data_IF_269742000540
#
_entry.id   IF_269742000540
#
_cell.length_a   1.000
_cell.length_b   1.000
_cell.length_c   1.000
_cell.angle_alpha   90.00
_cell.angle_beta   90.00
_cell.angle_gamma   90.00
#
_symmetry.space_group_name_H-M   'P 1'
#
loop_
_entity.id
_entity.type
_entity.pdbx_description
1 polymer ?
#
# COMPACT_ATOMS: atom_id res chain seq x y z
N UNK A 1 10.80 30.28 -6.73
CA UNK A 1 10.77 30.25 -5.17
C UNK A 1 11.11 28.87 -4.77
N UNK A 2 12.07 28.39 -4.16
CA UNK A 2 12.77 26.87 -3.89
C UNK A 2 12.43 26.88 -2.28
N UNK A 3 11.57 25.94 -1.97
CA UNK A 3 11.59 25.78 -0.57
C UNK A 3 9.55 25.30 -0.39
N UNK A 4 8.80 24.50 -1.59
CA UNK A 4 7.51 24.12 -1.27
C UNK A 4 7.21 22.85 -1.54
N UNK A 5 8.34 21.97 -1.80
CA UNK A 5 7.90 21.14 -2.80
C UNK A 5 8.90 19.50 -2.31
N UNK A 6 7.76 18.96 -1.83
CA UNK A 6 7.95 17.55 -1.22
C UNK A 6 8.06 16.74 -2.37
N UNK A 7 8.67 15.66 -2.93
CA UNK A 7 8.81 15.04 -4.27
C UNK A 7 8.53 13.66 -3.93
N UNK A 8 7.77 12.71 -2.74
CA UNK A 8 7.23 11.74 -2.43
C UNK A 8 6.70 11.62 -1.61
N UNK A 9 5.52 10.64 -1.49
CA UNK A 9 5.61 9.36 -2.28
C UNK A 9 5.11 9.82 -3.68
N UNK A 10 5.72 9.86 -5.07
CA UNK A 10 5.10 10.23 -6.55
C UNK A 10 4.63 9.29 -6.78
N UNK A 11 3.24 9.36 -7.54
CA UNK A 11 2.71 7.84 -8.13
C UNK A 11 2.23 8.58 -9.85
N UNK A 12 1.88 7.48 -10.49
CA UNK A 12 1.76 7.75 -11.82
C UNK A 12 0.32 7.43 -11.84
N UNK A 13 -1.01 8.15 -12.09
CA UNK A 13 -1.97 7.10 -12.47
C UNK A 13 -2.21 6.43 -13.94
N UNK A 14 -3.28 5.73 -13.89
CA UNK A 14 -3.12 4.92 -15.66
C UNK A 14 -3.64 5.83 -16.37
N UNK A 15 -4.00 7.52 -15.82
CA UNK A 15 -4.27 8.16 -16.83
C UNK A 15 -3.02 9.09 -17.23
N UNK A 16 -2.12 8.46 -16.70
CA UNK A 16 -0.79 8.64 -17.18
C UNK A 16 -0.22 10.42 -16.24
N UNK A 17 -0.78 10.66 -15.29
CA UNK A 17 -0.77 12.29 -14.99
C UNK A 17 0.15 11.39 -13.58
N UNK A 18 0.81 12.22 -13.24
CA UNK A 18 1.86 12.03 -12.05
C UNK A 18 1.48 13.12 -11.02
N UNK A 19 1.11 12.40 -10.04
CA UNK A 19 0.52 12.88 -8.38
C UNK A 19 1.42 12.42 -7.36
N UNK A 20 1.33 13.29 -6.06
CA UNK A 20 1.61 13.17 -4.89
C UNK A 20 0.92 12.80 -4.07
N UNK A 21 0.99 11.69 -3.28
CA UNK A 21 0.24 11.70 -1.77
C UNK A 21 0.72 11.94 -0.35
N UNK A 22 0.68 12.92 0.07
CA UNK A 22 0.78 13.33 1.16
C UNK A 22 0.38 12.47 2.49
N UNK A 23 0.73 11.31 2.42
CA UNK A 23 0.43 10.41 3.72
C UNK A 23 1.07 10.73 5.58
N UNK A 24 0.75 9.93 6.44
CA UNK A 24 1.44 10.62 7.68
C UNK A 24 2.42 9.36 7.88
N UNK A 25 3.64 10.04 8.92
CA UNK A 25 4.40 9.58 9.38
C UNK A 25 4.10 8.26 10.26
N UNK A 26 4.63 6.98 10.32
CA UNK A 26 4.40 5.50 10.83
C UNK A 26 3.06 5.27 10.62
N UNK A 27 2.38 5.74 9.70
CA UNK A 27 0.66 4.77 8.97
C UNK A 27 0.96 4.23 8.02
N UNK A 28 -0.06 3.17 7.26
CA UNK A 28 -0.47 2.81 6.74
C UNK A 28 -1.43 3.20 5.93
N UNK A 29 -1.60 2.96 4.28
CA UNK A 29 -1.94 3.60 3.64
C UNK A 29 -2.57 2.50 2.18
N UNK A 30 -3.75 2.16 1.94
CA UNK A 30 -4.88 1.90 0.92
C UNK A 30 -4.36 2.44 -0.35
N UNK A 31 -3.13 1.92 -1.56
CA UNK A 31 -2.65 2.34 -2.17
C UNK A 31 -3.51 1.73 -3.36
N UNK A 32 -3.76 0.58 -3.51
CA UNK A 32 -4.84 -0.04 -4.59
C UNK A 32 -5.61 -1.04 -3.70
N UNK A 33 -6.72 -1.53 -4.20
CA UNK A 33 -7.62 -2.18 -3.69
C UNK A 33 -8.65 -2.69 -4.80
N UNK A 34 -8.90 -4.11 -4.90
CA UNK A 34 -10.06 -4.75 -5.87
C UNK A 34 -10.67 -6.05 -5.50
N UNK A 35 -10.95 -6.63 -6.13
CA UNK A 35 -12.29 -8.24 -5.62
C UNK A 35 -10.91 -8.95 -5.48
N UNK A 36 -9.52 -8.96 -5.90
CA UNK A 36 -8.44 -10.22 -6.27
C UNK A 36 -6.69 -9.61 -5.81
N UNK A 37 -7.04 -8.33 -5.28
CA UNK A 37 -5.97 -7.16 -5.12
C UNK A 37 -5.65 -6.49 -3.71
N UNK A 38 -5.06 -6.12 -2.76
CA UNK A 38 -4.78 -5.31 -1.97
C UNK A 38 -3.81 -5.04 -2.00
N UNK A 39 -3.35 -3.75 -1.85
CA UNK A 39 -1.72 -3.38 -1.55
C UNK A 39 -1.77 -2.07 -0.16
N UNK A 40 -1.49 -1.87 0.70
CA UNK A 40 -1.21 -1.21 1.47
C UNK A 40 0.12 -0.44 1.43
N UNK A 41 0.77 0.68 1.45
CA UNK A 41 1.69 1.36 2.38
C UNK A 41 2.13 1.34 3.07
N UNK A 42 3.19 1.24 3.79
CA UNK A 42 4.01 1.75 4.85
C UNK A 42 4.22 2.99 4.56
N UNK A 43 4.22 4.04 5.33
CA UNK A 43 4.72 5.58 5.00
C UNK A 43 5.59 5.64 6.23
N UNK A 44 7.19 6.12 6.00
CA UNK A 44 8.15 6.43 6.97
C UNK A 44 7.77 8.40 6.85
N UNK A 45 8.69 9.17 7.78
CA UNK A 45 8.78 10.29 7.60
C UNK A 45 9.24 11.22 8.68
N UNK A 46 10.08 12.39 7.87
CA UNK A 46 10.80 13.17 8.99
C UNK A 46 10.23 14.71 8.73
N UNK A 47 9.86 15.21 9.92
CA UNK A 47 9.24 16.74 9.96
C UNK A 47 10.60 17.29 10.51
N UNK A 48 10.71 18.55 9.58
CA UNK A 48 12.30 19.73 9.67
C UNK A 48 11.03 20.77 10.99
N UNK A 49 11.72 20.91 11.90
CA UNK A 49 11.52 21.95 12.66
C UNK A 49 10.47 23.36 12.62
N UNK A 50 10.76 23.86 10.84
CA UNK A 50 10.36 25.20 10.33
C UNK A 50 8.74 24.20 9.76
N UNK A 51 8.60 23.50 10.01
CA UNK A 51 7.34 23.07 8.84
C UNK A 51 6.17 22.16 9.53
N UNK A 52 5.01 22.46 9.30
CA UNK A 52 3.51 22.33 9.96
C UNK A 52 3.02 20.55 9.20
N UNK A 53 4.12 20.10 8.23
CA UNK A 53 4.03 18.73 7.90
C UNK A 53 4.87 17.80 7.96
N UNK A 54 4.62 16.37 8.04
CA UNK A 54 5.51 15.59 7.84
C UNK A 54 6.13 15.59 5.93
N UNK A 55 7.64 15.12 5.99
CA UNK A 55 7.49 14.41 4.52
C UNK A 55 7.64 12.97 4.63
N UNK A 56 7.20 11.84 3.45
CA UNK A 56 7.27 10.74 3.96
C UNK A 56 7.35 9.85 2.44
N UNK A 57 7.72 9.12 2.94
CA UNK A 57 8.34 8.22 1.75
C UNK A 57 7.53 6.34 2.01
N UNK A 58 7.44 5.76 1.03
CA UNK A 58 7.16 4.21 1.10
C UNK A 58 8.07 3.40 1.89
N UNK A 59 8.14 3.30 2.71
CA UNK A 59 8.98 1.74 3.51
C UNK A 59 9.45 0.58 2.82
N UNK A 60 7.88 0.14 2.84
CA UNK A 60 7.55 -1.18 3.02
C UNK A 60 5.99 -0.94 2.10
N UNK A 61 5.44 -2.57 1.13
CA UNK A 61 4.31 -2.39 0.70
C UNK A 61 4.36 -4.23 1.31
N UNK A 62 2.77 -3.92 1.53
CA UNK A 62 2.45 -4.95 1.76
C UNK A 62 1.08 -5.42 0.54
N UNK A 63 1.45 -6.91 0.38
CA UNK A 63 0.30 -7.07 -0.74
C UNK A 63 -0.48 -8.04 -0.50
N UNK A 64 -1.70 -8.31 -0.69
CA UNK A 64 -2.79 -9.33 -0.52
C UNK A 64 -3.53 -9.62 -1.96
N UNK A 65 -3.53 -10.97 -2.42
CA UNK A 65 -3.65 -11.66 -3.57
C UNK A 65 -3.98 -13.11 -3.20
N UNK A 66 -5.27 -13.74 -3.75
CA UNK A 66 -5.72 -14.92 -3.77
C UNK A 66 -5.64 -14.95 -2.17
N UNK A 67 -4.63 -15.85 -1.49
CA UNK A 67 -4.69 -16.30 -0.68
C UNK A 67 -2.84 -16.23 0.35
N UNK A 68 -2.53 -15.26 -0.39
CA UNK A 68 -1.15 -15.06 -0.02
C UNK A 68 -0.95 -13.78 0.37
N UNK A 69 0.23 -13.49 1.09
CA UNK A 69 0.83 -12.10 1.81
C UNK A 69 2.21 -12.18 1.23
N UNK A 70 2.53 -10.81 0.41
CA UNK A 70 3.54 -10.35 -0.30
C UNK A 70 3.86 -9.03 0.75
N UNK A 71 5.19 -9.07 1.25
CA UNK A 71 5.76 -7.93 1.53
C UNK A 71 6.85 -7.18 1.20
N UNK A 72 7.34 -6.52 0.43
CA UNK A 72 8.34 -5.99 0.13
C UNK A 72 9.06 -4.95 0.89
N UNK A 73 10.45 -4.53 1.73
CA UNK A 73 10.40 -3.64 2.60
C UNK A 73 12.08 -3.32 2.25
N UNK A 74 11.84 -1.62 2.58
CA UNK A 74 13.57 -1.26 2.12
C UNK A 74 13.97 -1.09 3.83
N UNK A 75 15.09 -1.73 4.41
CA UNK A 75 15.77 -2.15 5.27
C UNK A 75 16.29 -0.41 5.38
N UNK A 76 16.51 -0.06 6.58
CA UNK A 76 16.63 1.33 7.61
C UNK A 76 18.60 1.27 7.50
N UNK A 77 18.67 2.20 7.29
CA UNK A 77 20.33 2.88 6.65
C UNK A 77 20.58 3.91 7.13
N UNK A 78 21.76 3.77 8.12
CA UNK A 78 22.80 5.33 8.67
C UNK A 78 23.14 5.94 7.32
N UNK A 79 24.12 5.15 6.62
CA UNK A 79 24.91 4.93 5.34
C UNK A 79 24.61 3.86 4.47
N UNK A 80 24.40 4.85 3.18
CA UNK A 80 24.01 4.48 1.75
C UNK A 80 25.29 3.46 1.40
N UNK A 81 25.04 2.72 0.70
CA UNK A 81 26.11 2.11 0.58
C UNK A 81 25.23 0.82 -1.28
N UNK A 82 25.30 1.26 -2.29
CA UNK A 82 24.82 0.62 -3.19
C UNK A 82 25.29 -0.86 -3.12
N UNK A 83 25.94 -1.06 -2.75
CA UNK A 83 26.72 -2.86 -3.06
C UNK A 83 26.16 -3.27 -1.74
N UNK A 84 25.60 -3.23 -1.14
CA UNK A 84 24.89 -3.60 0.71
C UNK A 84 23.20 -3.44 -0.29
N UNK A 85 23.14 -5.20 -0.54
CA UNK A 85 21.15 -5.10 -0.62
C UNK A 85 20.81 -4.91 0.71
N UNK A 86 19.71 -3.86 0.50
CA UNK A 86 18.49 -3.25 1.78
C UNK A 86 16.84 -3.75 1.34
N UNK A 87 16.76 -4.57 0.09
CA UNK A 87 15.56 -5.58 -0.11
C UNK A 87 15.25 -6.30 1.02
N UNK A 88 14.13 -6.40 1.32
CA UNK A 88 13.96 -7.78 2.50
C UNK A 88 12.38 -7.99 1.58
N UNK A 89 12.13 -9.09 1.70
CA UNK A 89 11.30 -9.40 0.92
C UNK A 89 10.72 -11.34 1.68
N UNK A 90 9.09 -11.24 2.32
CA UNK A 90 8.38 -11.95 2.96
C UNK A 90 7.31 -12.39 2.12
N UNK A 91 6.69 -13.61 1.44
CA UNK A 91 5.82 -14.54 1.11
C UNK A 91 4.99 -15.20 2.24
N UNK A 92 4.21 -14.93 2.28
CA UNK A 92 3.19 -15.80 3.34
C UNK A 92 3.81 -15.96 4.98
N UNK A 93 4.73 -15.12 5.19
CA UNK A 93 5.28 -14.95 6.75
C UNK A 93 6.93 -15.77 6.79
N UNK A 94 7.51 -16.46 5.24
CA UNK A 94 8.64 -17.11 4.95
C UNK A 94 9.52 -15.97 4.51
N UNK A 95 10.61 -15.56 4.99
CA UNK A 95 12.04 -14.85 4.38
C UNK A 95 12.18 -15.68 2.62
N UNK A 96 12.32 -14.97 1.72
CA UNK A 96 12.74 -15.16 0.97
C UNK A 96 14.23 -14.43 0.70
N UNK A 97 14.82 -15.57 0.72
CA UNK A 97 16.63 -14.83 -0.03
C UNK A 97 16.71 -15.01 -1.41
N UNK A 98 16.93 -14.13 -2.08
CA UNK A 98 17.07 -14.04 -3.35
C UNK A 98 19.00 -13.30 -3.36
N UNK A 99 19.98 -14.96 -4.19
CA UNK A 99 21.54 -14.00 -4.37
C UNK A 99 21.45 -13.06 -5.26
N UNK A 100 22.61 -12.16 -4.73
CA UNK A 100 22.65 -10.50 -4.87
C UNK A 100 23.62 -10.97 -6.35
N UNK A 101 22.79 -11.07 -7.77
CA UNK A 101 23.44 -11.20 -8.88
C UNK A 101 22.30 -10.77 -9.79
N UNK A 102 22.54 -10.09 -10.90
CA UNK A 102 21.51 -9.67 -11.93
C UNK A 102 20.86 -11.23 -12.59
N UNK A 103 19.34 -11.37 -12.12
CA UNK A 103 19.24 -12.70 -12.98
C UNK A 103 18.42 -13.53 -12.21
N UNK A 104 18.97 -13.27 -10.88
CA UNK A 104 18.72 -13.89 -9.56
C UNK A 104 17.05 -14.07 -9.46
N UNK A 105 16.44 -15.48 -9.30
CA UNK A 105 15.20 -15.71 -8.99
C UNK A 105 14.48 -17.04 -8.11
N UNK A 106 12.83 -16.25 -7.88
CA UNK A 106 12.60 -17.18 -7.08
C UNK A 106 11.13 -17.33 -7.51
N UNK A 107 10.42 -18.51 -7.53
CA UNK A 107 9.50 -19.15 -8.05
C UNK A 107 8.39 -20.03 -7.23
N UNK A 108 7.61 -19.51 -6.98
CA UNK A 108 6.17 -20.37 -6.29
C UNK A 108 5.03 -20.50 -7.60
N UNK A 109 3.98 -21.46 -7.43
CA UNK A 109 2.91 -21.72 -8.12
C UNK A 109 2.17 -20.19 -9.12
N UNK A 110 2.21 -19.17 -8.46
CA UNK A 110 1.87 -17.90 -9.02
C UNK A 110 2.78 -16.97 -8.85
N UNK A 111 3.79 -16.80 -7.86
CA UNK A 111 4.71 -15.44 -7.73
C UNK A 111 5.58 -15.55 -8.35
N UNK A 112 6.41 -14.69 -9.32
CA UNK A 112 7.82 -14.90 -9.77
C UNK A 112 8.48 -13.72 -9.57
N UNK A 113 9.65 -13.91 -8.63
CA UNK A 113 10.74 -13.04 -8.40
C UNK A 113 11.71 -12.57 -8.91
N UNK A 114 12.37 -11.72 -9.41
CA UNK A 114 13.03 -11.48 -10.24
C UNK A 114 13.88 -10.35 -9.95
N UNK A 115 15.26 -10.44 -9.72
CA UNK A 115 16.35 -9.66 -8.88
C UNK A 115 16.90 -9.02 -10.94
N UNK A 116 16.76 -7.92 -11.29
CA UNK A 116 16.98 -6.89 -12.14
C UNK A 116 18.70 -6.15 -11.94
N UNK A 117 19.07 -5.96 -10.84
CA UNK A 117 20.54 -5.72 -10.72
C UNK A 117 20.82 -6.26 -8.92
N UNK A 118 22.21 -6.37 -9.13
CA UNK A 118 22.65 -7.30 -7.81
C UNK A 118 22.52 -6.73 -6.75
N UNK A 119 21.96 -6.05 -6.54
CA UNK A 119 21.22 -5.33 -5.29
C UNK A 119 20.07 -4.44 -5.84
N UNK A 120 19.25 -4.19 -4.51
CA UNK A 120 18.29 -3.19 -3.65
C UNK A 120 17.05 -3.11 -5.33
N UNK A 121 17.35 -4.40 -6.49
CA UNK A 121 15.86 -4.08 -7.38
C UNK A 121 15.91 -5.30 -7.81
N UNK A 122 14.64 -5.19 -7.90
CA UNK A 122 13.58 -6.71 -7.95
C UNK A 122 12.40 -6.34 -8.90
N UNK A 123 12.03 -7.44 -9.56
CA UNK A 123 10.66 -7.46 -10.27
C UNK A 123 9.69 -8.72 -9.46
N UNK A 124 8.67 -8.23 -8.98
CA UNK A 124 7.91 -9.33 -8.24
C UNK A 124 6.45 -9.13 -9.53
N UNK A 125 6.24 -10.38 -9.71
CA UNK A 125 4.84 -10.42 -11.17
C UNK A 125 4.22 -11.64 -11.05
N UNK A 126 2.93 -11.74 -10.09
CA UNK A 126 1.97 -12.87 -10.01
C UNK A 126 1.19 -12.82 -11.72
N UNK A 127 1.12 -13.89 -12.41
CA UNK A 127 0.93 -14.17 -13.27
C UNK A 127 -0.64 -13.95 -13.63
N UNK A 128 -1.30 -12.77 -14.76
CA UNK A 128 -2.31 -12.58 -15.00
C UNK A 128 -2.86 -11.37 -14.27
N UNK A 129 -2.37 -10.99 -12.68
CA UNK A 129 -2.46 -10.15 -12.19
C UNK A 129 -1.95 -8.67 -11.98
N UNK A 130 -0.68 -8.76 -11.70
CA UNK A 130 0.44 -7.63 -11.50
C UNK A 130 1.41 -8.07 -11.84
N UNK A 131 2.81 -6.87 -12.10
CA UNK A 131 3.87 -6.67 -11.88
C UNK A 131 4.58 -5.45 -10.64
N UNK A 132 4.92 -5.61 -9.98
CA UNK A 132 5.87 -4.74 -9.47
C UNK A 132 7.37 -4.36 -9.55
N UNK A 133 7.57 -3.57 -9.92
CA UNK A 133 9.29 -3.20 -10.25
C UNK A 133 9.73 -2.47 -8.10
N UNK A 134 10.08 -2.76 -7.71
CA UNK A 134 10.55 -2.33 -6.40
C UNK A 134 12.00 -2.15 -6.38
N UNK A 135 12.76 -0.63 -6.10
CA UNK A 135 13.23 -0.22 -5.91
C UNK A 135 14.29 0.33 -4.83
N UNK A 136 14.94 -0.17 -4.09
CA UNK A 136 15.39 0.61 -2.56
C UNK A 136 16.15 1.67 -3.15
N UNK A 137 16.00 2.85 -2.69
CA UNK A 137 17.14 3.89 -2.65
C UNK A 137 16.87 5.35 -1.41
N UNK A 138 18.29 5.98 -1.39
CA UNK A 138 18.54 6.47 -0.07
C UNK A 138 17.59 8.45 -0.46
N UNK A 139 17.17 9.06 0.26
CA UNK A 139 17.29 10.31 0.24
C UNK A 139 19.01 10.51 0.27
N UNK A 140 19.22 11.72 -0.88
CA UNK A 140 20.29 11.93 -1.20
C UNK A 140 20.79 13.24 -0.34
N UNK A 141 22.43 13.50 0.26
CA UNK A 141 22.31 15.37 0.45
C UNK A 141 21.39 16.33 -0.10
N UNK A 142 21.75 16.02 -1.59
CA UNK A 142 21.46 17.22 -2.40
C UNK A 142 19.82 17.21 -2.47
N UNK A 143 19.41 16.17 -2.32
CA UNK A 143 17.92 16.21 -2.19
C UNK A 143 17.43 16.75 -1.27
N UNK A 144 17.91 16.26 0.22
CA UNK A 144 17.99 16.78 1.49
C UNK A 144 17.84 18.18 1.65
N UNK A 145 18.81 18.54 0.96
CA UNK A 145 19.23 20.02 0.66
C UNK A 145 18.32 20.93 -0.32
N UNK A 146 17.88 20.90 -1.33
CA UNK A 146 17.10 21.46 -2.52
C UNK A 146 15.44 21.35 -1.39
N UNK A 147 15.20 20.29 -0.80
CA UNK A 147 13.86 20.06 -0.15
C UNK A 147 13.77 20.67 1.17
N UNK A 148 14.56 20.87 1.99
CA UNK A 148 15.19 21.21 3.26
C UNK A 148 14.48 19.77 3.82
N UNK A 149 14.28 18.65 3.61
CA UNK A 149 14.29 17.42 4.43
C UNK A 149 14.52 17.43 5.81
N UNK A 150 15.78 18.23 5.82
CA UNK A 150 17.03 17.84 6.86
C UNK A 150 17.09 16.69 7.35
N UNK A 151 17.40 15.63 6.42
CA UNK A 151 18.21 14.47 6.51
C UNK A 151 19.42 14.71 6.86
N UNK A 152 20.01 13.81 8.25
CA UNK A 152 21.36 13.72 8.68
C UNK A 152 22.05 12.60 8.51
N UNK A 153 23.17 12.16 8.88
CA UNK A 153 23.86 10.96 8.57
C UNK A 153 23.23 9.52 10.01
N UNK A 154 22.16 10.27 10.56
CA UNK A 154 21.72 9.18 11.58
C UNK A 154 20.73 8.32 10.97
N UNK A 155 20.35 8.55 9.30
CA UNK A 155 19.10 7.78 8.52
C UNK A 155 18.91 8.59 7.74
N UNK A 156 19.23 7.21 6.35
CA UNK A 156 19.29 8.28 4.92
C UNK A 156 17.78 8.16 4.69
N UNK A 157 16.91 7.43 5.26
CA UNK A 157 15.63 7.10 4.90
C UNK A 157 15.39 6.21 3.93
N UNK A 158 16.12 5.24 3.67
CA UNK A 158 16.16 4.13 2.37
C UNK A 158 14.51 4.11 2.40
N UNK A 159 13.91 3.82 1.08
CA UNK A 159 12.64 4.08 0.54
C UNK A 159 12.75 3.31 -0.65
N UNK A 160 11.28 2.83 -1.07
CA UNK A 160 10.68 2.28 -2.28
C UNK A 160 10.32 3.71 -2.88
N UNK A 161 11.34 3.38 -4.19
CA UNK A 161 10.80 3.52 -5.88
C UNK A 161 10.03 2.27 -6.41
N UNK A 162 8.90 2.46 -6.39
CA UNK A 162 7.95 1.34 -6.91
C UNK A 162 6.83 1.95 -8.64
N UNK A 163 7.51 0.98 -9.41
CA UNK A 163 6.35 1.15 -10.31
C UNK A 163 5.26 -0.03 -10.34
N UNK A 164 4.04 0.30 -10.79
CA UNK A 164 3.06 -1.02 -10.49
C UNK A 164 2.33 -1.09 -12.47
N UNK A 165 2.02 -1.63 -12.51
CA UNK A 165 1.49 -2.49 -13.98
C UNK A 165 0.55 -3.41 -13.37
N UNK A 166 -0.69 -3.24 -13.36
CA UNK A 166 -1.99 -3.86 -13.48
C UNK A 166 -2.53 -4.41 -14.42
N UNK A 167 -2.93 -5.89 -14.46
CA UNK A 167 -3.55 -7.13 -15.93
C UNK A 167 -4.53 -7.33 -15.71
N UNK A 168 -5.30 -7.47 -14.25
CA UNK A 168 -6.71 -7.77 -14.18
C UNK A 168 -7.37 -6.83 -13.05
N UNK A 169 -7.51 -5.62 -13.12
CA UNK A 169 -8.54 -4.85 -12.47
C UNK A 169 -9.64 -4.41 -13.15
N UNK A 170 -10.82 -4.69 -11.75
CA UNK A 170 -11.94 -4.61 -12.37
C UNK A 170 -12.51 -2.71 -12.17
N UNK A 171 -13.94 -2.47 -12.31
CA UNK A 171 -14.14 -0.92 -12.14
C UNK A 171 -14.83 -0.50 -11.19
N UNK A 172 -14.57 -1.92 -9.90
CA UNK A 172 -14.56 -1.17 -8.63
C UNK A 172 -13.70 -0.66 -7.46
N UNK A 173 -12.04 -0.90 -8.54
CA UNK A 173 -11.10 -0.67 -8.02
C UNK A 173 -10.88 0.75 -7.41
N UNK A 174 -10.33 0.99 -6.26
CA UNK A 174 -10.58 2.17 -5.75
C UNK A 174 -9.30 2.10 -5.05
N UNK A 175 -8.93 3.34 -3.51
CA UNK A 175 -7.40 3.24 -3.15
C UNK A 175 -6.79 4.16 -3.88
N UNK A 176 -5.25 4.78 -3.21
CA UNK A 176 -4.87 6.21 -3.56
C UNK A 176 -4.68 6.12 -4.66
N UNK A 177 -3.67 5.11 -5.44
CA UNK A 177 -3.83 4.86 -6.89
C UNK A 177 -4.67 3.87 -7.69
N UNK A 178 -5.18 2.97 -7.08
CA UNK A 178 -6.64 2.06 -7.65
C UNK A 178 -7.81 2.96 -8.46
N UNK A 179 -7.84 3.98 -7.45
CA UNK A 179 -9.01 4.74 -8.20
C UNK A 179 -8.95 5.18 -9.58
N UNK A 180 -7.25 5.47 -9.97
CA UNK A 180 -7.20 6.37 -10.88
C UNK A 180 -7.10 5.31 -12.62
N UNK A 181 -7.57 3.97 -12.18
CA UNK A 181 -7.62 3.04 -13.18
C UNK A 181 -9.28 2.96 -13.16
N UNK A 182 -10.20 3.12 -12.53
CA UNK A 182 -11.74 3.53 -12.95
C UNK A 182 -12.15 3.54 -14.12
N UNK A 183 -12.51 3.53 -15.21
CA UNK A 183 -12.68 3.89 -16.66
C UNK A 183 -13.99 5.46 -16.20
N UNK A 184 -14.20 5.58 -15.52
CA UNK A 184 -15.23 6.92 -15.02
C UNK A 184 -14.38 7.74 -14.12
N UNK A 185 -13.43 7.36 -14.11
CA UNK A 185 -12.28 8.22 -12.76
C UNK A 185 -12.18 9.76 -13.65
N UNK A 186 -12.44 10.89 -13.22
CA UNK A 186 -12.03 11.94 -13.07
C UNK A 186 -10.89 12.87 -12.22
N UNK A 187 -9.60 13.34 -13.12
CA UNK A 187 -8.61 13.21 -12.01
C UNK A 187 -8.98 14.87 -11.39
N UNK A 188 -8.88 14.58 -9.64
CA UNK A 188 -9.35 15.72 -8.57
C UNK A 188 -8.45 16.55 -8.07
N UNK A 189 -6.37 16.13 -8.42
CA UNK A 189 -5.68 16.72 -8.95
C UNK A 189 -5.90 18.18 -9.54
N UNK A 190 -5.09 19.17 -8.49
CA UNK A 190 -4.97 20.70 -9.02
C UNK A 190 -3.97 20.49 -10.57
N UNK A 191 -4.48 20.81 -11.77
CA UNK A 191 -3.97 20.95 -13.37
C UNK A 191 -3.41 22.20 -13.01
N UNK A 192 -1.93 22.11 -14.00
CA UNK A 192 -1.18 23.08 -14.42
C UNK A 192 -0.06 23.40 -12.98
N UNK A 193 -0.15 22.70 -12.03
CA UNK A 193 0.91 22.81 -11.09
C UNK A 193 1.92 21.61 -11.22
N UNK A 194 3.29 22.39 -10.97
CA UNK A 194 4.73 20.92 -10.98
C UNK A 194 4.19 19.88 -10.02
N UNK A 195 3.38 20.24 -9.15
CA UNK A 195 3.24 18.87 -8.11
C UNK A 195 1.68 19.09 -7.79
N UNK A 196 0.61 18.25 -8.35
CA UNK A 196 -0.35 18.01 -7.75
C UNK A 196 -0.64 16.80 -7.03
N UNK A 197 -1.39 17.63 -5.53
CA UNK A 197 -1.79 16.57 -4.41
C UNK A 197 -2.97 16.01 -4.69
N UNK A 198 -2.64 14.53 -4.36
CA UNK A 198 -3.69 13.87 -3.65
C UNK A 198 -4.09 13.82 -2.20
N UNK A 199 -5.66 14.38 -2.25
CA UNK A 199 -5.79 14.62 -0.42
C UNK A 199 -6.74 13.02 -0.12
N UNK A 200 -7.25 13.14 1.07
CA UNK A 200 -8.21 12.24 1.39
C UNK A 200 -7.68 11.27 2.14
N UNK A 201 -6.44 11.67 3.24
CA UNK A 201 -5.94 10.53 3.93
C UNK A 201 -6.23 9.81 4.61
N UNK A 202 -7.20 10.20 5.28
CA UNK A 202 -8.32 9.52 6.28
C UNK A 202 -9.12 8.49 5.85
N UNK A 203 -9.57 8.97 4.73
CA UNK A 203 -9.84 7.81 3.57
C UNK A 203 -9.41 6.66 3.42
N UNK A 204 -8.00 6.31 3.17
CA UNK A 204 -7.08 5.60 2.80
C UNK A 204 -6.17 4.74 3.67
N UNK A 205 -6.51 5.20 5.02
CA UNK A 205 -5.89 4.83 6.29
C UNK A 205 -6.35 3.42 6.27
N UNK A 206 -5.22 2.67 6.77
CA UNK A 206 -5.32 0.91 7.20
C UNK A 206 -4.41 1.14 8.65
N UNK A 207 -4.84 -0.17 9.53
CA UNK A 207 -4.24 -0.52 10.72
C UNK A 207 -2.68 -0.56 10.53
N UNK A 208 -2.77 -1.78 9.71
CA UNK A 208 -1.37 -2.38 9.21
C UNK A 208 -1.24 -2.59 7.80
N UNK A 209 -0.28 -3.38 7.51
CA UNK A 209 0.32 -3.43 5.96
C UNK A 209 -0.90 -4.53 5.09
N UNK A 210 -1.32 -5.51 6.37
CA UNK A 210 -2.35 -6.20 5.44
C UNK A 210 -3.52 -6.58 5.80
N UNK A 211 -4.26 -5.48 6.47
CA UNK A 211 -5.72 -5.06 6.77
C UNK A 211 -6.25 -4.51 5.62
N UNK A 212 -7.47 -5.02 5.61
CA UNK A 212 -8.09 -4.79 4.26
C UNK A 212 -9.29 -4.15 5.34
N UNK A 213 -9.04 -3.27 6.03
CA UNK A 213 -10.45 -1.78 7.01
C UNK A 213 -10.30 -0.61 6.60
N UNK A 214 -9.14 0.62 5.63
CA UNK A 214 -9.82 1.25 5.11
C UNK A 214 -11.21 1.59 4.53
N UNK A 215 -11.73 2.93 4.46
CA UNK A 215 -12.85 2.83 4.01
C UNK A 215 -12.98 2.48 2.64
N UNK A 216 -12.04 2.30 1.95
CA UNK A 216 -12.43 1.75 0.39
C UNK A 216 -12.02 0.83 0.03
N UNK A 217 -12.13 0.12 1.38
CA UNK A 217 -11.77 -1.76 1.09
C UNK A 217 -12.70 -2.45 0.11
N UNK A 218 -12.71 -3.40 -0.78
CA UNK A 218 -13.08 -3.95 -1.96
C UNK A 218 -12.35 -5.25 -1.90
N UNK A 219 -11.65 -5.41 -1.04
CA UNK A 219 -10.74 -7.06 -1.28
C UNK A 219 -11.65 -7.89 -0.66
N UNK A 220 -11.70 -9.15 -1.67
CA UNK A 220 -12.72 -10.48 -0.80
C UNK A 220 -11.82 -11.27 -0.88
N UNK A 221 -10.63 -11.21 -1.58
CA UNK A 221 -10.03 -12.69 -1.10
C UNK A 221 -10.38 -14.29 -2.16
N UNK A 222 -10.05 -14.95 -2.21
CA UNK A 222 -10.37 -15.99 -2.75
C UNK A 222 -11.14 -16.63 -2.04
N UNK A 223 -11.60 -16.21 -1.21
CA UNK A 223 -12.57 -17.08 -0.86
C UNK A 223 -14.19 -16.84 -1.76
N UNK A 224 -13.78 -18.28 -2.84
CA UNK A 224 -15.43 -18.71 -2.93
C UNK A 224 -16.19 -18.81 -1.46
N UNK A 225 -17.01 -17.57 -1.60
CA UNK A 225 -18.08 -17.65 -0.41
C UNK A 225 -19.30 -18.68 -1.17
N UNK A 226 -19.41 -19.76 -1.28
CA UNK A 226 -20.25 -20.53 -1.07
C UNK A 226 -21.14 -19.37 0.07
N UNK A 227 -22.42 -18.72 -0.09
CA UNK A 227 -22.69 -17.80 0.64
C UNK A 227 -23.11 -18.41 2.24
N UNK A 228 -22.26 -18.17 2.58
CA UNK A 228 -22.98 -18.53 4.23
C UNK A 228 -23.92 -17.10 4.59
N UNK A 229 -24.99 -17.16 4.32
CA UNK A 229 -26.06 -16.81 4.92
C UNK A 229 -25.91 -17.30 6.58
N UNK A 230 -25.50 -15.88 6.93
CA UNK A 230 -25.93 -15.69 8.52
C UNK A 230 -27.11 -15.65 8.73
N UNK A 231 -27.90 -17.46 8.75
CA UNK A 231 -28.31 -18.02 9.58
C UNK A 231 -28.13 -17.40 11.14
N UNK A 232 -28.46 -16.85 11.54
CA UNK A 232 -28.65 -16.39 13.24
C UNK A 232 -30.00 -17.21 13.42
N UNK A 233 -29.32 -18.54 14.08
CA UNK A 233 -30.87 -19.41 14.61
C UNK A 233 -30.61 -19.00 15.55
N UNK A 234 -32.08 -18.02 15.42
CA UNK A 234 -32.08 -17.76 16.64
C UNK A 234 -32.94 -18.96 17.61
N UNK A 235 -32.61 -18.80 19.04
CA UNK A 235 -33.44 -19.99 19.66
C UNK A 235 -34.65 -19.83 19.87
N UNK A 236 -35.16 -21.49 19.75
CA UNK A 236 -36.17 -21.65 19.07
C UNK A 236 -37.25 -21.00 20.82
N UNK A 237 -38.23 -20.24 20.15
CA UNK A 237 -38.92 -19.46 21.78
C UNK A 237 -40.04 -20.55 21.04
N UNK A 238 -40.41 -21.56 22.41
CA UNK A 238 -41.28 -22.16 22.81
C UNK A 238 -42.31 -21.46 23.34
N UNK A 239 -43.28 -20.30 22.42
CA UNK A 239 -44.40 -20.07 23.13
C UNK A 239 -45.36 -20.98 23.55
N UNK A 240 -45.81 -21.21 24.93
CA UNK A 240 -46.87 -21.76 25.62
C UNK A 240 -47.73 -20.94 25.77
N UNK A 241 -49.12 -20.94 25.14
CA UNK A 241 -50.11 -19.80 25.35
C UNK A 241 -50.57 -20.04 26.45
N UNK A 242 -50.94 -19.27 27.07
CA UNK A 242 -51.47 -19.01 28.35
C UNK A 242 -52.03 -18.07 28.29
N UNK A 243 -53.49 -18.10 28.48
CA UNK A 243 -54.55 -17.18 28.38
C UNK A 243 -54.32 -16.11 28.75
N UNK A 244 -54.72 -14.87 28.98
CA UNK A 244 -55.04 -13.33 29.66
C UNK A 244 -53.59 -12.49 29.97
N UNK A 245 -53.44 -11.69 29.25
CA UNK A 245 -52.60 -10.48 29.87
C UNK A 245 -51.82 -9.66 28.75
N UNK A 246 -52.13 -8.32 28.65
CA UNK A 246 -51.49 -7.15 27.95
C UNK A 246 -50.09 -6.56 28.09
N UNK A 247 -49.32 -6.67 27.58
CA UNK A 247 -48.10 -6.12 27.13
C UNK A 247 -47.18 -6.52 27.18
N UNK A 248 -45.66 -6.03 26.57
CA UNK A 248 -44.52 -6.62 27.06
C UNK A 248 -43.66 -5.12 26.99
N UNK A 249 -43.13 -4.31 27.77
CA UNK A 249 -42.44 -3.37 27.26
C UNK A 249 -40.53 -3.85 27.46
N UNK A 250 -39.91 -3.53 26.66
CA UNK A 250 -38.86 -3.82 26.63
C UNK A 250 -38.27 -2.48 27.71
N UNK A 251 -37.04 -2.54 28.20
CA UNK A 251 -36.00 -1.45 28.17
C UNK A 251 -34.74 -2.16 27.97
N UNK A 252 -33.88 -1.04 27.55
CA UNK A 252 -32.29 -1.55 27.20
C UNK A 252 -31.77 -1.70 27.98
#
# INVERSE_FOLDING_TARGET
>A
MPGAVCQDPRFIGADGITFYFHGKKDKDFCLVTDNNIHINGHFIGKRNKNMGRDFTWVQSIGVLFDNHKLQISAQKTSIWNENNDRISITVDGENIYLPEYEGANWQSSTLLITRIHDTNNIIVEVENLFKITAKVVPITKEESRIHNYGITDDDCFAHLDLKFKFFALSDEVDGVLGQTYKSDYVSKVKMGVLMPVMGGDNKFMSANSFATDCSVAKFKGSSRDNGSSLNMELPSLNCQSGLNGRGVVCKK
#
